data_IF_998491765650
#
_entry.id   IF_998491765650
#
_cell.length_a   1.000
_cell.length_b   1.000
_cell.length_c   1.000
_cell.angle_alpha   90.00
_cell.angle_beta   90.00
_cell.angle_gamma   90.00
#
_symmetry.space_group_name_H-M   'P 1'
#
loop_
_entity.id
_entity.type
_entity.pdbx_description
1 polymer ?
#
# COMPACT_ATOMS: atom_id res chain seq x y z
N UNK A 1 -1.23 21.12 12.06
CA UNK A 1 -0.89 19.71 12.26
C UNK A 1 -0.95 18.54 10.93
N UNK A 2 0.15 17.68 11.10
CA UNK A 2 -0.22 16.77 9.88
C UNK A 2 -0.95 15.80 9.71
N UNK A 3 -1.36 15.32 8.50
CA UNK A 3 -2.76 14.67 7.56
C UNK A 3 -2.25 13.07 9.19
N UNK A 4 -3.31 12.35 9.62
CA UNK A 4 -3.24 11.10 10.38
C UNK A 4 -3.83 10.09 9.90
N UNK A 5 -4.87 10.33 8.78
CA UNK A 5 -5.34 8.96 8.10
C UNK A 5 -5.24 9.32 6.66
N UNK A 6 -5.04 8.64 5.88
CA UNK A 6 -4.95 8.44 4.48
C UNK A 6 -6.61 7.60 3.49
N UNK A 7 -7.18 7.90 2.64
CA UNK A 7 -7.88 7.98 1.91
C UNK A 7 -7.38 7.19 0.64
N UNK A 8 -7.51 5.85 0.52
CA UNK A 8 -6.76 5.57 -0.87
C UNK A 8 -7.64 4.94 -1.90
N UNK A 9 -7.55 5.76 -3.27
CA UNK A 9 -8.38 5.33 -3.88
C UNK A 9 -7.67 4.71 -5.10
N UNK A 10 -7.91 2.87 -5.12
CA UNK A 10 -6.96 1.87 -6.07
C UNK A 10 -7.87 2.15 -7.41
N UNK A 11 -6.76 2.90 -8.39
CA UNK A 11 -7.43 3.01 -9.46
C UNK A 11 -7.40 1.63 -10.90
N UNK A 12 -8.07 1.34 -12.07
CA UNK A 12 -7.97 0.21 -12.06
C UNK A 12 -7.89 0.59 -14.29
N UNK A 13 -8.05 1.84 -14.87
CA UNK A 13 -7.95 2.10 -15.72
C UNK A 13 -7.50 3.19 -15.85
N UNK A 14 -7.51 3.53 -17.18
CA UNK A 14 -6.55 5.09 -17.47
C UNK A 14 -7.63 6.07 -18.05
N UNK A 15 -8.00 7.13 -17.80
CA UNK A 15 -8.91 8.03 -18.54
C UNK A 15 -8.33 9.24 -19.70
N UNK A 16 -8.39 8.96 -20.72
CA UNK A 16 -8.22 9.56 -21.88
C UNK A 16 -8.42 11.50 -22.20
N UNK A 17 -9.36 11.73 -21.08
CA UNK A 17 -9.98 12.53 -21.72
C UNK A 17 -11.30 12.66 -22.58
N UNK A 18 -11.81 13.67 -22.63
CA UNK A 18 -13.09 13.93 -23.24
C UNK A 18 -14.14 15.11 -22.80
N UNK A 19 -15.00 15.09 -23.69
CA UNK A 19 -15.88 16.15 -23.82
C UNK A 19 -17.12 15.73 -22.49
N UNK A 20 -17.52 14.01 -22.41
CA UNK A 20 -18.52 13.48 -21.64
C UNK A 20 -17.50 13.61 -20.08
N UNK A 21 -16.61 13.44 -19.75
CA UNK A 21 -16.05 14.08 -18.61
C UNK A 21 -16.13 12.28 -17.51
N UNK A 22 -15.82 11.49 -18.48
CA UNK A 22 -15.87 9.68 -18.11
C UNK A 22 -16.64 8.97 -18.33
N UNK A 23 -17.96 9.93 -19.00
CA UNK A 23 -18.89 8.93 -18.50
C UNK A 23 -18.90 7.75 -19.92
N UNK A 24 -18.35 8.47 -21.10
CA UNK A 24 -18.22 7.20 -22.16
C UNK A 24 -16.91 6.44 -22.03
N UNK A 25 -17.45 5.51 -22.24
CA UNK A 25 -16.22 4.13 -22.52
C UNK A 25 -14.85 4.79 -23.58
N UNK A 26 -15.21 4.99 -24.48
CA UNK A 26 -14.20 5.90 -25.73
C UNK A 26 -13.65 6.52 -25.62
N UNK A 27 -13.38 6.85 -24.11
CA UNK A 27 -12.45 8.11 -23.34
C UNK A 27 -11.75 7.40 -22.12
N UNK A 28 -11.66 5.86 -22.25
CA UNK A 28 -11.24 5.08 -21.36
C UNK A 28 -10.07 4.21 -22.24
N UNK A 29 -9.12 3.58 -21.42
CA UNK A 29 -8.18 2.76 -21.75
C UNK A 29 -8.51 1.66 -20.89
N UNK A 30 -9.78 0.39 -21.41
CA UNK A 30 -10.01 -0.40 -20.69
C UNK A 30 -9.81 -2.11 -21.12
N UNK A 31 -9.08 -3.27 -19.65
CA UNK A 31 -9.19 -4.03 -20.76
C UNK A 31 -10.49 -4.78 -21.07
N UNK A 32 -10.74 -5.69 -21.38
CA UNK A 32 -12.18 -6.36 -22.38
C UNK A 32 -13.10 -6.41 -21.09
N UNK A 33 -12.51 -6.94 -19.99
CA UNK A 33 -13.00 -7.15 -18.85
C UNK A 33 -13.79 -6.05 -17.97
N UNK A 34 -13.11 -5.08 -18.16
CA UNK A 34 -13.46 -3.77 -17.36
C UNK A 34 -14.60 -3.26 -18.52
N UNK A 35 -15.49 -3.35 -19.09
CA UNK A 35 -16.25 -3.10 -19.99
C UNK A 35 -17.61 -2.76 -19.04
N UNK A 36 -18.51 -1.54 -19.36
CA UNK A 36 -19.17 -1.35 -18.30
C UNK A 36 -18.96 -0.74 -17.01
N UNK A 37 -17.67 -0.66 -16.30
CA UNK A 37 -17.52 -0.35 -15.15
C UNK A 37 -16.91 1.41 -15.17
N UNK A 38 -16.64 1.77 -16.44
CA UNK A 38 -16.50 3.39 -15.95
C UNK A 38 -17.27 4.05 -15.26
N UNK A 39 -18.70 3.87 -14.67
CA UNK A 39 -19.31 5.00 -13.56
C UNK A 39 -18.93 4.02 -12.49
N UNK A 40 -18.50 2.51 -12.56
CA UNK A 40 -18.00 2.36 -11.29
C UNK A 40 -16.55 3.44 -10.33
N UNK A 41 -16.01 3.88 -11.66
CA UNK A 41 -14.16 4.50 -11.39
C UNK A 41 -15.17 5.51 -10.77
N UNK A 42 -15.92 6.25 -11.45
CA UNK A 42 -16.26 7.67 -11.14
C UNK A 42 -17.18 7.62 -9.96
N UNK A 43 -17.63 6.38 -9.36
CA UNK A 43 -18.43 6.36 -8.22
C UNK A 43 -17.33 5.90 -7.27
N UNK A 44 -15.82 5.34 -7.12
CA UNK A 44 -14.84 5.22 -6.64
C UNK A 44 -14.00 6.63 -5.92
N UNK A 45 -14.23 7.38 -6.74
CA UNK A 45 -13.81 9.11 -6.65
C UNK A 45 -14.78 9.81 -5.74
N UNK A 46 -16.16 9.59 -6.19
CA UNK A 46 -17.12 10.31 -5.51
C UNK A 46 -17.28 9.31 -3.70
N UNK A 47 -17.21 8.25 -3.67
CA UNK A 47 -16.98 7.60 -2.58
C UNK A 47 -15.77 7.88 -1.49
N UNK A 48 -14.48 8.14 -2.24
CA UNK A 48 -13.60 8.93 -1.57
C UNK A 48 -13.73 10.05 -0.87
N UNK A 49 -13.78 11.06 -1.87
CA UNK A 49 -14.59 12.74 -1.48
C UNK A 49 -15.44 12.16 -0.18
N UNK A 50 -16.43 11.55 -0.20
CA UNK A 50 -17.46 11.08 1.18
C UNK A 50 -16.67 10.73 2.13
N UNK A 51 -15.70 10.43 2.26
CA UNK A 51 -15.07 9.62 3.23
C UNK A 51 -13.89 10.88 3.46
N UNK A 52 -13.39 11.53 2.95
CA UNK A 52 -12.32 12.40 3.10
C UNK A 52 -13.15 13.72 4.08
N UNK A 53 -14.47 13.92 3.20
CA UNK A 53 -15.59 14.93 4.09
C UNK A 53 -16.31 15.01 5.53
N UNK A 54 -15.95 13.32 5.38
CA UNK A 54 -16.77 12.78 7.12
C UNK A 54 -15.14 12.32 8.13
N UNK A 55 -14.21 12.57 7.42
CA UNK A 55 -13.02 12.44 8.11
C UNK A 55 -12.70 14.03 9.12
N UNK A 56 -13.00 13.60 10.20
CA UNK A 56 -12.96 14.81 11.55
C UNK A 56 -11.17 15.27 11.63
N UNK A 57 -10.74 14.39 11.13
CA UNK A 57 -8.87 14.06 11.17
C UNK A 57 -8.45 14.95 10.20
N UNK A 58 -7.40 15.73 10.06
CA UNK A 58 -6.37 16.19 9.42
C UNK A 58 -6.53 14.67 8.30
N UNK A 59 -6.78 15.15 6.76
CA UNK A 59 -6.68 13.59 6.52
C UNK A 59 -5.89 14.37 4.86
N UNK A 60 -5.40 12.86 4.23
CA UNK A 60 -4.83 13.11 3.01
C UNK A 60 -5.99 12.22 1.79
N UNK A 61 -6.11 12.22 0.66
CA UNK A 61 -6.75 11.71 -0.24
C UNK A 61 -5.55 10.90 -1.19
N UNK A 62 -5.10 9.75 -1.74
CA UNK A 62 -4.18 9.36 -2.33
C UNK A 62 -4.94 8.54 -3.60
N UNK A 63 -5.03 9.15 -4.73
CA UNK A 63 -4.80 8.51 -6.24
C UNK A 63 -4.07 7.07 -6.31
N UNK A 64 -4.20 6.09 -5.99
CA UNK A 64 -2.46 4.68 -6.61
C UNK A 64 -3.17 4.13 -8.09
N UNK A 65 -1.94 3.82 -8.85
CA UNK A 65 -1.87 2.87 -9.50
C UNK A 65 -1.31 3.53 -10.99
N UNK A 66 0.10 2.76 -11.69
CA UNK A 66 1.18 3.08 -12.38
C UNK A 66 0.71 2.84 -13.70
N UNK A 67 1.24 3.20 -14.67
CA UNK A 67 0.86 3.56 -15.94
C UNK A 67 1.07 2.17 -16.78
N UNK A 68 -0.15 1.27 -16.36
CA UNK A 68 -0.33 -0.56 -16.78
C UNK A 68 -0.33 -0.49 -18.18
N UNK A 69 -0.39 0.59 -18.97
CA UNK A 69 -0.99 0.04 -19.90
C UNK A 69 0.46 0.20 -21.67
N UNK A 70 0.82 -0.66 -22.03
CA UNK A 70 1.63 -0.40 -22.97
C UNK A 70 1.31 1.13 -24.09
N UNK A 71 0.15 1.53 -24.17
CA UNK A 71 -0.09 2.46 -25.16
C UNK A 71 -0.11 4.09 -24.32
N UNK A 72 0.20 3.92 -23.17
CA UNK A 72 0.58 5.39 -22.54
C UNK A 72 1.33 5.07 -21.22
N UNK A 73 2.27 6.34 -21.15
CA UNK A 73 3.02 6.56 -19.99
C UNK A 73 2.55 7.26 -19.00
N UNK A 74 0.93 7.61 -19.30
CA UNK A 74 -0.14 8.09 -18.10
C UNK A 74 -0.26 7.12 -17.23
N UNK A 75 -0.08 7.36 -15.81
CA UNK A 75 -0.60 6.53 -15.03
C UNK A 75 -2.28 6.38 -14.48
N UNK A 76 -2.68 5.17 -13.94
CA UNK A 76 -3.95 5.56 -13.89
C UNK A 76 -4.19 6.15 -12.30
N UNK A 77 -3.45 6.41 -11.39
CA UNK A 77 -3.61 7.71 -10.84
C UNK A 77 -3.87 9.13 -11.22
N UNK A 78 -2.78 9.49 -12.24
CA UNK A 78 -2.65 11.00 -12.77
C UNK A 78 -4.07 10.77 -13.78
N UNK A 79 -4.29 10.21 -13.93
CA UNK A 79 -5.86 9.92 -14.97
C UNK A 79 -6.99 10.44 -14.13
N UNK A 80 -6.99 9.56 -13.15
CA UNK A 80 -7.71 9.63 -12.19
C UNK A 80 -8.22 10.99 -11.78
N UNK A 81 -6.85 11.86 -11.46
CA UNK A 81 -6.80 13.08 -10.60
C UNK A 81 -6.91 14.33 -11.82
N UNK A 82 -6.90 14.09 -13.00
CA UNK A 82 -7.34 15.11 -14.33
C UNK A 82 -8.76 15.37 -14.37
N UNK A 83 -9.21 13.61 -14.68
CA UNK A 83 -10.62 13.32 -14.39
C UNK A 83 -11.54 14.00 -13.25
N UNK A 84 -11.10 14.11 -12.04
CA UNK A 84 -11.55 15.17 -11.03
C UNK A 84 -11.69 16.56 -11.08
N UNK A 85 -10.51 17.01 -11.68
CA UNK A 85 -9.98 18.38 -12.54
C UNK A 85 -11.08 18.42 -13.33
N UNK A 86 -11.42 18.11 -14.45
CA UNK A 86 -12.13 18.06 -15.37
C UNK A 86 -13.41 18.20 -15.02
N UNK A 87 -13.90 17.51 -14.07
CA UNK A 87 -15.18 17.03 -13.97
C UNK A 87 -15.85 18.04 -12.68
N UNK A 88 -14.84 18.04 -11.55
CA UNK A 88 -14.81 18.96 -10.31
C UNK A 88 -16.08 17.86 -9.52
N UNK A 89 -15.36 16.32 -9.74
CA UNK A 89 -15.85 14.99 -8.89
C UNK A 89 -15.52 15.00 -7.35
N UNK A 90 -14.62 15.97 -7.26
CA UNK A 90 -14.02 15.85 -5.69
C UNK A 90 -14.84 16.89 -4.44
N UNK A 91 -15.59 17.86 -5.65
CA UNK A 91 -16.49 18.74 -4.95
C UNK A 91 -15.47 20.00 -3.72
N UNK A 92 -15.83 20.72 -2.77
CA UNK A 92 -14.72 21.17 -1.62
C UNK A 92 -14.22 20.20 -0.99
N UNK A 93 -12.67 20.02 -1.00
CA UNK A 93 -12.83 19.18 0.60
C UNK A 93 -12.31 19.69 1.24
N UNK A 94 -12.16 19.37 3.03
CA UNK A 94 -12.04 20.00 3.72
C UNK A 94 -10.90 20.88 3.97
N UNK A 95 -10.63 22.53 4.82
CA UNK A 95 -9.58 22.90 4.24
C UNK A 95 -7.92 21.95 4.82
N UNK A 96 -7.09 21.84 4.26
CA UNK A 96 -5.85 21.05 4.37
C UNK A 96 -5.53 19.53 4.50
N UNK A 97 -6.77 19.31 2.97
CA UNK A 97 -7.08 17.72 2.61
C UNK A 97 -5.12 17.95 1.52
N UNK A 98 -4.47 17.02 1.64
CA UNK A 98 -3.42 17.06 0.28
C UNK A 98 -4.15 15.50 -0.41
N UNK A 99 -3.80 16.19 -1.75
CA UNK A 99 -3.94 14.93 -2.88
C UNK A 99 -2.99 14.45 -3.53
N UNK A 100 -2.91 13.01 -2.97
CA UNK A 100 -1.36 12.54 -3.59
C UNK A 100 -1.51 11.62 -4.33
N UNK A 101 -0.44 11.86 -5.35
CA UNK A 101 -0.52 10.90 -6.80
C UNK A 101 0.56 9.55 -6.29
N UNK A 102 0.67 8.32 -5.90
CA UNK A 102 1.15 7.37 -6.31
C UNK A 102 0.87 6.62 -7.67
N UNK A 103 2.06 6.95 -8.48
CA UNK A 103 1.92 6.36 -9.48
C UNK A 103 2.68 5.14 -10.29
N UNK A 104 3.35 3.98 -9.09
CA UNK A 104 3.90 3.46 -9.28
C UNK A 104 3.49 1.63 -9.36
N UNK A 105 2.46 1.90 -8.49
CA UNK A 105 1.06 0.64 -8.00
C UNK A 105 0.63 -0.03 -9.26
N UNK A 106 1.57 -1.02 -9.26
CA UNK A 106 1.11 -2.23 -10.65
C UNK A 106 -0.12 -2.98 -10.23
N UNK A 107 -0.31 -3.55 -8.79
CA UNK A 107 -1.38 -4.79 -8.59
C UNK A 107 -1.97 -3.85 -7.14
N UNK A 108 -2.86 -4.38 -6.41
CA UNK A 108 -3.85 -3.95 -5.66
C UNK A 108 -3.09 -3.83 -3.83
N UNK A 109 -1.70 -5.33 -3.78
CA UNK A 109 -0.53 -4.44 -2.74
C UNK A 109 0.20 -3.72 -2.60
N UNK A 110 0.53 -2.92 -3.95
CA UNK A 110 1.32 -1.96 -3.89
C UNK A 110 0.29 -0.69 -4.20
N UNK A 111 -0.82 -0.74 -4.34
CA UNK A 111 -1.82 0.28 -4.23
C UNK A 111 -2.09 0.70 -2.66
N UNK A 112 -1.87 -0.42 -1.84
CA UNK A 112 -1.25 -0.41 -0.12
C UNK A 112 -0.68 0.22 0.41
N UNK A 113 0.79 -0.21 -0.12
CA UNK A 113 1.86 -0.66 0.01
C UNK A 113 2.32 1.47 0.23
N UNK A 114 2.58 1.39 -1.80
CA UNK A 114 2.82 2.86 -1.87
C UNK A 114 2.15 4.14 -1.91
N UNK A 115 1.08 3.64 -1.37
CA UNK A 115 0.28 4.93 -0.81
C UNK A 115 0.70 5.58 0.65
N UNK A 116 0.87 3.94 1.51
CA UNK A 116 1.61 4.10 3.12
C UNK A 116 2.87 5.32 3.11
N UNK A 117 3.62 4.62 1.96
CA UNK A 117 4.85 5.21 1.83
C UNK A 117 4.70 6.20 1.40
N UNK A 118 4.63 6.67 0.24
CA UNK A 118 3.74 8.10 -0.25
C UNK A 118 3.65 9.22 0.92
N UNK A 119 2.57 8.94 1.66
CA UNK A 119 1.62 9.23 2.79
C UNK A 119 3.17 9.59 3.84
N UNK A 120 3.63 8.47 4.23
CA UNK A 120 5.28 8.96 5.14
C UNK A 120 6.46 9.56 4.36
N UNK A 121 6.64 9.63 3.20
CA UNK A 121 7.20 10.26 2.47
C UNK A 121 7.26 11.94 2.67
N UNK A 122 5.77 12.41 2.35
CA UNK A 122 5.04 13.52 2.61
C UNK A 122 4.82 13.81 3.92
N UNK A 123 4.78 13.53 4.79
CA UNK A 123 4.65 13.66 6.30
C UNK A 123 5.48 13.73 7.33
N UNK A 124 6.26 12.56 7.00
CA UNK A 124 7.19 11.78 8.21
C UNK A 124 6.61 11.30 9.39
N UNK A 125 5.49 10.48 8.98
CA UNK A 125 4.58 10.11 10.13
C UNK A 125 3.57 8.90 9.09
N UNK A 126 3.62 7.44 9.98
CA UNK A 126 2.42 6.89 9.71
C UNK A 126 1.15 7.39 9.52
N UNK A 127 0.38 6.71 8.70
CA UNK A 127 -1.13 7.05 8.76
C UNK A 127 -1.80 6.17 9.62
N UNK A 128 -2.34 6.88 10.76
CA UNK A 128 -3.07 6.11 12.27
C UNK A 128 -4.42 4.85 11.61
N UNK A 129 -4.98 5.74 10.21
CA UNK A 129 -6.06 5.01 9.80
C UNK A 129 -5.99 5.15 8.51
N UNK A 130 -6.08 4.42 7.52
CA UNK A 130 -6.42 3.91 6.08
C UNK A 130 -7.44 3.02 5.96
N UNK A 131 -8.39 4.37 4.94
CA UNK A 131 -9.42 3.84 4.18
C UNK A 131 -9.28 3.58 2.70
N UNK A 132 -9.76 2.31 2.26
CA UNK A 132 -8.98 1.72 0.84
C UNK A 132 -10.56 1.65 0.09
N UNK A 133 -10.80 2.81 -1.42
CA UNK A 133 -11.86 2.76 -1.70
C UNK A 133 -11.58 1.85 -3.28
N UNK A 134 -12.46 0.71 -3.07
CA UNK A 134 -12.45 -0.49 -3.92
C UNK A 134 -13.41 -0.68 -4.76
N UNK A 135 -13.01 -2.18 -5.70
CA UNK A 135 -14.26 -2.93 -5.90
C UNK A 135 -15.05 -4.03 -4.51
N UNK A 136 -15.71 -3.99 -3.93
CA UNK A 136 -16.30 -4.60 -2.93
C UNK A 136 -15.90 -5.89 -3.10
N UNK A 137 -16.33 -6.93 -4.40
CA UNK A 137 -15.54 -8.03 -4.43
C UNK A 137 -14.09 -8.88 -3.44
N UNK A 138 -13.33 -7.44 -3.63
CA UNK A 138 -11.72 -7.11 -3.53
C UNK A 138 -11.68 -6.99 -2.20
N UNK A 139 -12.84 -7.03 -1.21
CA UNK A 139 -12.92 -6.54 -0.07
C UNK A 139 -11.75 -7.52 1.06
N UNK A 140 -11.85 -8.69 0.65
CA UNK A 140 -11.29 -10.04 1.57
C UNK A 140 -9.11 -9.67 1.47
N UNK A 141 -9.33 -9.56 -0.12
CA UNK A 141 -7.90 -9.09 -0.01
C UNK A 141 -6.99 -7.89 -0.15
N UNK A 142 -7.98 -6.94 -0.26
CA UNK A 142 -7.46 -5.92 0.11
C UNK A 142 -7.19 -5.75 2.05
N UNK A 143 -8.25 -6.51 2.74
CA UNK A 143 -8.21 -6.06 4.18
C UNK A 143 -6.23 -6.83 4.44
N UNK A 144 -6.26 -7.91 3.82
CA UNK A 144 -5.21 -9.02 3.38
C UNK A 144 -4.04 -8.09 3.68
N UNK A 145 -4.24 -7.46 1.73
CA UNK A 145 -2.78 -6.28 1.74
C UNK A 145 -2.34 -5.40 3.12
N UNK A 146 -3.92 -4.95 3.65
CA UNK A 146 -3.33 -3.94 4.85
C UNK A 146 -2.93 -4.72 6.17
N UNK A 147 -3.29 -5.57 6.11
CA UNK A 147 -2.57 -6.51 7.29
C UNK A 147 -1.35 -7.23 7.51
N UNK A 148 -0.79 -7.29 5.24
CA UNK A 148 0.66 -7.33 5.22
C UNK A 148 1.65 -6.36 5.36
N UNK A 149 1.29 -5.24 5.06
CA UNK A 149 1.84 -3.89 4.90
C UNK A 149 1.44 -3.49 6.42
N UNK A 150 0.96 -4.26 7.25
CA UNK A 150 0.99 -3.49 8.66
C UNK A 150 -0.36 -2.38 9.04
N UNK A 151 -1.27 -1.79 8.36
CA UNK A 151 -2.04 -0.95 8.20
C UNK A 151 -2.22 -1.28 10.26
N UNK A 152 -2.62 -0.30 11.07
CA UNK A 152 -3.09 -0.30 12.57
C UNK A 152 -4.49 -0.44 12.38
N UNK A 153 -5.41 0.93 11.27
CA UNK A 153 -6.74 0.76 11.45
C UNK A 153 -7.06 1.28 9.74
N UNK A 154 -7.57 -0.32 9.52
CA UNK A 154 -8.00 -0.29 8.20
C UNK A 154 -9.50 -0.38 8.08
N UNK A 155 -9.97 0.27 6.73
CA UNK A 155 -10.98 0.03 6.48
C UNK A 155 -11.20 0.24 4.80
N UNK A 156 -12.13 -0.96 4.53
CA UNK A 156 -12.41 -0.97 2.85
C UNK A 156 -13.92 -0.24 2.25
N UNK A 157 -14.04 1.11 1.79
CA UNK A 157 -15.24 0.90 1.57
C UNK A 157 -15.35 0.60 -0.33
N UNK A 158 -16.42 -0.81 -0.27
CA UNK A 158 -16.48 -1.03 -1.53
C UNK A 158 -17.56 -0.51 -2.62
N UNK A 159 -17.20 -0.56 -3.49
CA UNK A 159 -18.21 -0.11 -5.10
C UNK A 159 -17.97 -0.81 -5.87
N UNK A 160 -19.09 -2.01 -6.39
CA UNK A 160 -19.29 -3.05 -7.64
C UNK A 160 -19.86 -2.74 -8.84
N UNK A 161 -19.51 -3.00 -10.01
CA UNK A 161 -20.21 -2.67 -11.54
C UNK A 161 -21.80 -3.28 -11.09
N UNK A 162 -22.84 -2.38 -11.70
CA UNK A 162 -24.16 -2.93 -11.25
C UNK A 162 -24.12 -4.24 -12.16
N UNK A 163 -23.29 -4.60 -12.90
CA UNK A 163 -23.28 -6.17 -13.22
C UNK A 163 -22.51 -7.05 -12.62
N UNK A 164 -21.95 -7.34 -11.85
CA UNK A 164 -21.20 -8.02 -11.15
C UNK A 164 -21.93 -9.23 -10.23
N UNK A 165 -22.93 -8.92 -9.89
CA UNK A 165 -23.95 -9.91 -9.37
C UNK A 165 -24.42 -11.15 -10.05
N UNK A 166 -23.80 -11.09 -11.67
CA UNK A 166 -24.47 -11.83 -12.93
C UNK A 166 -23.07 -12.57 -13.20
N UNK A 167 -21.69 -11.95 -12.64
CA UNK A 167 -20.30 -12.00 -13.53
C UNK A 167 -19.59 -13.70 -12.28
N UNK A 168 -19.96 -14.39 -12.59
CA UNK A 168 -19.31 -15.43 -12.03
C UNK A 168 -18.27 -16.02 -11.87
N UNK A 169 -17.45 -15.59 -13.25
CA UNK A 169 -16.17 -15.83 -13.80
C UNK A 169 -15.02 -14.60 -12.94
N UNK A 170 -15.66 -13.75 -13.18
CA UNK A 170 -15.16 -12.44 -12.27
C UNK A 170 -14.87 -12.51 -10.85
N UNK A 171 -16.31 -13.03 -10.22
CA UNK A 171 -15.83 -13.60 -8.33
C UNK A 171 -15.12 -14.66 -8.33
N UNK A 172 -14.75 -15.92 -9.09
CA UNK A 172 -13.95 -16.77 -8.88
C UNK A 172 -12.50 -16.40 -9.39
N UNK A 173 -12.14 -15.85 -10.59
CA UNK A 173 -11.15 -14.96 -10.89
C UNK A 173 -10.66 -13.92 -9.78
N UNK A 174 -11.59 -13.48 -9.02
CA UNK A 174 -11.10 -12.67 -6.98
C UNK A 174 -10.41 -14.09 -6.42
N UNK A 175 -11.22 -14.80 -6.38
CA UNK A 175 -11.09 -15.94 -5.41
C UNK A 175 -9.71 -16.57 -5.17
N UNK A 176 -9.18 -16.55 -6.84
CA UNK A 176 -8.21 -17.55 -6.43
C UNK A 176 -7.14 -16.14 -6.48
N UNK A 177 -7.54 -15.46 -6.68
CA UNK A 177 -6.25 -14.35 -6.42
C UNK A 177 -6.00 -13.56 -4.66
N UNK A 178 -7.03 -13.96 -4.41
CA UNK A 178 -7.77 -13.76 -2.85
C UNK A 178 -6.40 -15.41 -2.52
N UNK A 179 -6.58 -16.57 -2.68
CA UNK A 179 -5.88 -17.06 -2.20
C UNK A 179 -4.00 -17.24 -2.54
N UNK A 180 -4.11 -17.08 -4.18
CA UNK A 180 -3.00 -16.23 -4.41
C UNK A 180 -1.97 -15.54 -2.75
N UNK A 181 -2.68 -14.39 -3.13
CA UNK A 181 -1.98 -13.69 -1.75
C UNK A 181 -2.33 -13.78 -0.44
N UNK A 182 -2.91 -14.57 0.09
CA UNK A 182 -3.19 -15.49 1.30
C UNK A 182 -2.12 -16.68 1.46
N UNK A 183 -1.33 -17.08 0.29
CA UNK A 183 0.14 -17.70 0.11
C UNK A 183 1.20 -17.03 0.46
N UNK A 184 1.23 -16.18 -0.37
CA UNK A 184 2.17 -14.86 -0.50
C UNK A 184 1.51 -13.52 -0.12
N UNK A 185 1.50 -13.32 0.89
CA UNK A 185 1.37 -11.88 1.17
C UNK A 185 1.78 -10.60 0.76
N UNK A 186 3.59 -10.90 0.32
CA UNK A 186 3.87 -9.96 0.01
C UNK A 186 3.90 -10.09 -1.83
N UNK A 187 3.41 -10.45 -2.22
CA UNK A 187 3.43 -10.87 -3.42
C UNK A 187 4.80 -10.77 -4.84
N UNK A 188 5.75 -12.01 -4.04
CA UNK A 188 7.26 -12.13 -4.08
C UNK A 188 7.45 -13.78 -4.79
N UNK A 189 6.36 -14.50 -4.74
CA UNK A 189 6.27 -15.85 -5.41
C UNK A 189 6.56 -15.24 -7.19
N UNK A 190 6.55 -16.64 -7.37
CA UNK A 190 7.40 -16.66 -9.08
C UNK A 190 5.45 -16.24 -9.89
N UNK A 191 4.61 -16.48 -9.27
CA UNK A 191 3.35 -16.07 -9.68
C UNK A 191 2.68 -14.94 -9.92
N UNK A 192 2.53 -13.78 -8.86
CA UNK A 192 2.41 -12.41 -8.33
C UNK A 192 3.54 -11.67 -8.99
N UNK A 193 4.73 -11.58 -9.05
CA UNK A 193 5.88 -11.20 -9.23
C UNK A 193 5.39 -11.20 -11.36
N UNK A 194 5.50 -12.51 -11.55
CA UNK A 194 5.66 -12.12 -13.20
C UNK A 194 4.17 -11.39 -13.28
N UNK A 195 2.97 -12.04 -13.01
CA UNK A 195 2.45 -10.61 -13.21
C UNK A 195 2.04 -9.43 -12.61
N UNK A 196 2.55 -9.41 -12.23
CA UNK A 196 3.32 -7.48 -12.03
C UNK A 196 4.47 -7.29 -13.26
N UNK A 197 5.18 -7.87 -13.26
CA UNK A 197 5.95 -7.69 -14.66
C UNK A 197 5.77 -7.32 -15.68
N UNK A 198 4.41 -8.42 -16.19
CA UNK A 198 3.80 -8.08 -17.05
C UNK A 198 3.18 -7.04 -16.86
N UNK A 199 2.55 -6.23 -16.39
CA UNK A 199 1.73 -4.93 -16.29
C UNK A 199 2.95 -3.42 -15.70
N UNK A 200 4.13 -4.41 -16.18
CA UNK A 200 5.10 -2.81 -16.22
C UNK A 200 5.36 -2.77 -17.22
N UNK A 201 5.26 -2.10 -18.73
CA UNK A 201 5.66 -2.19 -19.90
C UNK A 201 6.34 -0.93 -20.03
N UNK A 202 6.63 -0.24 -19.11
CA UNK A 202 7.47 1.21 -18.76
C UNK A 202 8.66 1.02 -17.87
N UNK A 203 9.10 -0.26 -17.25
CA UNK A 203 9.86 0.00 -16.24
C UNK A 203 9.82 0.68 -15.12
N UNK A 204 8.79 0.84 -14.39
CA UNK A 204 8.36 1.79 -13.29
C UNK A 204 9.30 1.14 -12.38
N UNK A 205 9.65 2.09 -11.17
CA UNK A 205 10.40 2.02 -10.18
C UNK A 205 9.32 0.97 -9.12
N UNK A 206 10.00 0.29 -8.51
CA UNK A 206 8.96 -1.35 -7.83
C UNK A 206 9.75 -1.14 -6.14
N UNK A 207 10.67 -0.11 -6.02
CA UNK A 207 10.67 -0.27 -4.54
C UNK A 207 9.59 0.52 -3.63
N UNK A 208 10.26 0.20 -2.47
CA UNK A 208 8.88 0.35 -1.20
C UNK A 208 8.93 1.81 -1.22
N UNK A 209 10.33 2.58 -1.27
CA UNK A 209 10.08 4.38 -1.36
C UNK A 209 10.10 4.51 -2.61
N UNK A 210 10.14 6.04 -3.06
CA UNK A 210 10.49 6.61 -4.28
C UNK A 210 11.77 6.37 -5.01
N UNK A 211 12.47 7.04 -5.60
CA UNK A 211 13.83 5.83 -6.44
C UNK A 211 14.30 7.17 -6.17
N UNK A 212 15.48 7.22 -5.65
CA UNK A 212 16.58 7.66 -4.93
C UNK A 212 16.66 8.44 -3.35
N UNK A 213 15.46 7.45 -3.13
CA UNK A 213 15.25 7.87 -1.52
C UNK A 213 16.22 7.32 -0.43
N UNK A 214 17.17 8.23 0.03
CA UNK A 214 18.21 8.19 0.45
C UNK A 214 18.48 6.55 2.01
N UNK A 215 19.54 5.90 1.63
CA UNK A 215 19.40 4.53 2.43
C UNK A 215 19.42 5.16 3.91
N UNK A 216 19.87 5.74 4.56
CA UNK A 216 20.40 6.38 5.67
C UNK A 216 18.75 6.89 6.51
N UNK A 217 18.10 7.39 5.39
CA UNK A 217 16.89 7.34 6.46
C UNK A 217 15.67 6.21 6.58
N UNK A 218 16.17 5.28 5.92
CA UNK A 218 15.13 3.86 6.29
C UNK A 218 15.25 3.17 7.35
N UNK A 219 16.80 3.43 8.08
CA UNK A 219 17.01 3.47 9.39
C UNK A 219 15.88 4.19 10.58
N UNK A 220 16.48 5.46 10.36
CA UNK A 220 15.40 6.32 10.79
C UNK A 220 14.03 6.19 10.75
N UNK A 221 13.38 5.24 9.60
CA UNK A 221 12.20 5.16 9.72
C UNK A 221 11.77 3.90 10.48
N UNK A 222 13.24 3.22 10.23
CA UNK A 222 12.83 1.67 10.78
C UNK A 222 12.70 1.96 12.35
N UNK A 223 13.60 2.51 13.10
CA UNK A 223 14.03 3.57 14.16
C UNK A 223 12.63 4.25 14.91
N UNK A 224 11.98 5.25 14.02
CA UNK A 224 10.85 5.80 14.68
C UNK A 224 9.45 4.96 14.89
N UNK A 225 9.60 4.23 13.85
CA UNK A 225 8.53 3.00 13.47
C UNK A 225 8.95 2.24 15.42
N UNK A 226 9.65 2.05 15.93
CA UNK A 226 10.61 1.20 17.42
C UNK A 226 10.07 1.78 18.40
N UNK A 227 10.24 3.52 18.14
CA UNK A 227 9.76 4.22 19.02
C UNK A 227 8.95 4.43 19.49
N UNK A 228 7.65 4.51 18.19
CA UNK A 228 6.47 4.66 18.41
C UNK A 228 5.91 3.72 19.31
N UNK A 229 6.32 1.94 18.88
CA UNK A 229 6.13 0.93 19.86
C UNK A 229 6.50 1.20 21.11
N UNK A 230 7.63 1.84 21.42
CA UNK A 230 7.92 1.76 23.19
C UNK A 230 7.01 2.91 23.72
N UNK A 231 6.50 3.96 23.30
CA UNK A 231 5.54 4.79 23.76
C UNK A 231 4.11 4.32 24.10
N UNK A 232 4.05 3.63 23.29
CA UNK A 232 2.35 3.02 23.74
C UNK A 232 2.36 2.27 24.67
N UNK A 233 3.54 1.81 25.29
CA UNK A 233 3.36 1.34 26.91
C UNK A 233 2.82 2.39 28.04
N UNK A 234 1.85 2.47 28.10
CA UNK A 234 1.10 3.42 28.96
C UNK A 234 1.85 3.72 30.58
N UNK A 235 2.03 4.43 31.36
CA UNK A 235 2.75 5.06 31.94
C UNK A 235 2.55 3.76 33.51
N UNK A 236 3.42 2.97 33.89
CA UNK A 236 3.21 2.60 35.05
C UNK A 236 3.19 2.60 36.66
N UNK A 237 1.96 2.40 36.95
CA UNK A 237 1.72 3.03 37.97
C UNK A 237 2.27 2.53 39.25
N UNK A 238 3.22 3.52 39.55
CA UNK A 238 3.76 3.65 40.86
C UNK A 238 2.77 3.26 41.72
N UNK A 239 2.90 2.27 42.55
CA UNK A 239 2.85 2.45 43.65
C UNK A 239 3.97 1.38 44.49
N UNK A 240 4.97 2.39 45.68
CA UNK A 240 5.24 2.00 46.35
C UNK A 240 3.87 2.11 47.65
N UNK A 241 4.25 0.69 48.77
CA UNK A 241 5.44 0.74 50.05
C UNK A 241 3.70 -0.43 50.51
N UNK A 242 4.83 -1.57 51.14
CA UNK A 242 4.23 -2.16 52.32
C UNK A 242 4.79 -3.62 52.36
N UNK A 243 5.34 -3.98 53.85
CA UNK A 243 6.69 -4.68 54.03
C UNK A 243 5.06 -5.35 55.15
N UNK A 244 5.80 -7.27 54.97
CA UNK A 244 5.69 -7.53 55.91
C UNK A 244 5.20 -9.30 55.86
N UNK A 245 5.71 -10.09 55.83
CA UNK A 245 5.94 -11.72 56.34
C UNK A 245 5.18 -12.47 56.48
N UNK A 246 5.47 -13.82 55.49
CA UNK A 246 5.68 -15.25 56.54
C UNK A 246 5.53 -16.45 55.20
N UNK A 247 6.52 -17.36 55.94
CA UNK A 247 7.17 -18.62 54.64
C UNK A 247 5.89 -19.95 55.09
N UNK A 248 6.51 -20.72 54.60
CA UNK A 248 5.91 -21.67 53.25
C UNK A 248 5.24 -22.82 53.24
N UNK A 249 4.84 -23.49 52.60
CA UNK A 249 4.19 -25.01 51.85
C UNK A 249 3.96 -25.21 50.40
N UNK A 250 5.01 -26.14 50.00
CA UNK A 250 4.09 -27.18 48.45
C UNK A 250 3.45 -26.75 47.04
N UNK A 251 4.17 -26.69 46.59
CA UNK A 251 4.23 -27.57 45.17
C UNK A 251 3.09 -27.94 45.06
N UNK A 252 2.69 -27.68 43.37
CA UNK A 252 2.51 -28.77 42.27
C UNK A 252 1.98 -27.71 41.51
N UNK A 253 2.59 -27.86 39.86
CA UNK A 253 1.81 -26.94 39.03
C UNK A 253 1.09 -27.97 38.20
N UNK A 254 0.07 -26.87 37.82
CA UNK A 254 -0.56 -27.35 36.32
C UNK A 254 -1.10 -26.57 35.41
N UNK A 255 -0.20 -25.75 34.46
CA UNK A 255 -0.58 -24.44 33.52
C UNK A 255 -2.10 -24.66 33.11
N UNK A 256 -2.65 -23.64 33.12
CA UNK A 256 -3.87 -23.35 32.06
C UNK A 256 -3.38 -22.23 31.17
N UNK A 257 -3.34 -22.48 29.43
CA UNK A 257 -2.80 -21.37 28.25
C UNK A 257 -3.83 -19.97 28.87
N UNK A 258 -2.75 -19.36 29.47
CA UNK A 258 -2.64 -17.62 28.99
C UNK A 258 -3.24 -17.07 27.96
N UNK A 259 -4.25 -15.94 27.74
CA UNK A 259 -5.13 -15.56 26.96
C UNK A 259 -3.77 -14.73 26.42
N UNK A 260 -3.27 -14.87 25.23
CA UNK A 260 -2.21 -14.39 24.37
C UNK A 260 -3.09 -12.54 24.41
N UNK A 261 -2.22 -11.39 24.63
CA UNK A 261 -2.81 -10.20 24.32
C UNK A 261 -2.96 -9.86 22.89
N UNK A 262 -3.58 -9.39 22.28
CA UNK A 262 -3.28 -9.02 20.84
C UNK A 262 -3.25 -7.93 20.20
N UNK A 263 -1.75 -7.38 20.75
CA UNK A 263 -1.73 -5.63 20.31
C UNK A 263 -0.27 -6.26 19.80
N UNK A 264 -0.02 -5.95 18.80
CA UNK A 264 1.52 -5.92 17.49
C UNK A 264 2.00 -6.25 16.38
N UNK A 265 0.53 -7.06 15.84
CA UNK A 265 1.03 -7.68 14.42
C UNK A 265 1.42 -7.11 13.22
N UNK A 266 0.52 -5.80 13.23
CA UNK A 266 0.93 -4.59 12.02
C UNK A 266 1.71 -4.12 12.02
N UNK A 267 2.89 -3.44 13.40
CA UNK A 267 4.24 -3.13 13.24
C UNK A 267 5.06 -3.74 12.56
N UNK A 268 5.25 -5.08 12.37
CA UNK A 268 6.25 -6.36 12.34
C UNK A 268 6.27 -6.44 10.73
N UNK A 269 5.37 -5.80 9.65
CA UNK A 269 5.23 -6.53 8.56
C UNK A 269 5.86 -5.58 7.08
N UNK A 270 5.61 -4.17 7.37
CA UNK A 270 6.63 -3.19 6.92
C UNK A 270 7.84 -3.24 7.05
N UNK A 271 8.07 -2.51 8.54
CA UNK A 271 9.80 -2.90 9.07
C UNK A 271 10.67 -4.48 7.95
N UNK A 272 9.93 -5.29 8.57
CA UNK A 272 10.55 -6.68 7.42
C UNK A 272 10.56 -6.68 6.06
N UNK A 273 10.35 -5.65 5.26
CA UNK A 273 10.29 -5.21 4.21
C UNK A 273 10.99 -4.50 3.73
N UNK A 274 11.10 -3.56 4.09
CA UNK A 274 12.31 -2.17 4.04
C UNK A 274 13.28 -2.90 4.54
N UNK A 275 13.52 -3.54 5.16
CA UNK A 275 15.27 -4.60 5.93
C UNK A 275 15.51 -5.18 4.94
N UNK A 276 14.27 -6.24 3.93
CA UNK A 276 14.94 -7.09 3.38
C UNK A 276 15.00 -6.64 1.63
N UNK A 277 14.38 -5.22 1.75
CA UNK A 277 14.59 -4.86 0.41
C UNK A 277 15.85 -3.80 0.14
N UNK A 278 16.33 -3.36 1.40
CA UNK A 278 17.97 -2.39 2.01
C UNK A 278 18.82 -3.62 1.60
N UNK A 279 18.92 -4.83 2.00
CA UNK A 279 19.80 -5.72 2.15
C UNK A 279 19.85 -6.29 0.60
N UNK A 280 18.77 -6.23 -0.34
CA UNK A 280 18.94 -6.24 -1.84
C UNK A 280 19.65 -5.33 -2.48
N UNK A 281 19.11 -3.96 -2.34
CA UNK A 281 19.63 -2.70 -2.42
C UNK A 281 21.26 -2.89 -2.80
N UNK A 282 21.43 -2.86 -1.17
CA UNK A 282 22.93 -3.15 -0.74
C UNK A 282 23.77 -4.57 -1.68
N UNK A 283 23.53 -5.44 -1.45
CA UNK A 283 23.67 -6.53 -2.84
C UNK A 283 23.59 -6.43 -3.87
N UNK A 284 22.61 -5.41 -4.75
CA UNK A 284 22.49 -5.09 -5.79
C UNK A 284 23.93 -3.87 -6.64
N UNK A 285 24.21 -2.93 -5.51
CA UNK A 285 24.94 -2.61 -5.66
C UNK A 285 26.54 -2.84 -5.23
N UNK A 286 26.95 -3.94 -5.00
CA UNK A 286 28.06 -4.17 -4.64
C UNK A 286 28.22 -5.46 -5.73
N UNK A 287 27.07 -6.17 -6.18
CA UNK A 287 27.33 -6.72 -7.19
C UNK A 287 27.53 -5.78 -8.46
N UNK A 288 27.25 -4.55 -8.68
CA UNK A 288 26.92 -3.51 -9.68
C UNK A 288 28.85 -3.05 -9.81
N UNK A 289 29.54 -3.08 -8.09
CA UNK A 289 30.45 -2.49 -8.46
C UNK A 289 31.56 -3.66 -8.89
N UNK A 290 31.39 -5.04 -8.52
CA UNK A 290 31.88 -5.91 -8.50
C UNK A 290 32.45 -6.55 -10.25
N UNK A 291 31.83 -5.68 -11.04
CA UNK A 291 31.31 -6.19 -12.43
C UNK A 291 31.98 -5.17 -13.22
N UNK A 292 32.96 -3.98 -12.85
CA UNK A 292 33.21 -2.85 -13.36
C UNK A 292 34.88 -3.49 -13.00
N UNK A 293 35.12 -3.61 -12.53
CA UNK A 293 36.49 -4.74 -11.55
C UNK A 293 36.76 -5.50 -12.73
N UNK A 294 35.64 -6.62 -13.09
CA UNK A 294 36.36 -7.43 -13.58
C UNK A 294 36.64 -7.33 -15.41
N UNK A 295 36.00 -6.36 -15.89
CA UNK A 295 36.21 -5.97 -17.39
C UNK A 295 36.81 -5.31 -17.77
N UNK A 296 38.04 -4.74 -16.47
CA UNK A 296 39.16 -4.11 -16.84
C UNK A 296 40.59 -4.94 -16.72
N UNK A 297 40.44 -6.06 -15.95
CA UNK A 297 41.11 -7.10 -16.16
C UNK A 297 41.51 -8.14 -17.45
N UNK A 298 40.47 -7.91 -18.05
CA UNK A 298 40.53 -8.76 -19.39
C UNK A 298 41.02 -8.22 -21.02
N UNK A 299 41.08 -6.87 -20.67
CA UNK A 299 40.93 -5.97 -22.05
C UNK A 299 42.83 -6.05 -21.89
N UNK A 300 43.79 -6.17 -21.07
CA UNK A 300 45.09 -6.27 -20.70
C UNK A 300 46.02 -7.87 -21.55
N UNK A 301 45.50 -8.44 -21.46
CA UNK A 301 46.05 -9.97 -21.65
C UNK A 301 46.00 -9.75 -23.28
N UNK A 302 45.58 -8.96 -24.12
CA UNK A 302 45.58 -9.17 -25.98
C UNK A 302 46.63 -8.06 -26.31
N UNK A 303 47.05 -7.37 -25.51
CA UNK A 303 48.13 -6.86 -26.10
C UNK A 303 49.63 -6.93 -25.42
N UNK A 304 50.08 -8.21 -25.95
CA UNK A 304 51.89 -8.37 -25.61
C UNK A 304 52.17 -9.41 -26.59
#
# INVERSE_FOLDING_TARGET
>A
MAPTALVIVCCHAIWQGGPSHGALESEWLLQPFQRGETPTFVEHIKAAARCVAQTRQPCALCFSGGPTRGETRVSEARSYAELCRAAGLLGPLPPRTEVLLEERALDSFHNVLFSVTAFWERFGAWPARVTVVSHAFKRRRIMGHCAAVGVAEAAVVGVDPPGMLGAPDALRGEEEAARDWASDPFGRGAGLSAKRAARNPWGVWQGVFSEGWPAGTVEDVARQMGASALSLRGPSSTTRTGVSSASPRSKRALSCPGRASRTGRGETGLLRLCERQLRRQESASQEGAGGVEAGSAEAARHQA
#
